data_IF_067377896740
#
_entry.id   IF_067377896740
#
_cell.length_a   1.000
_cell.length_b   1.000
_cell.length_c   1.000
_cell.angle_alpha   90.00
_cell.angle_beta   90.00
_cell.angle_gamma   90.00
#
_symmetry.space_group_name_H-M   'P 1'
#
loop_
_entity.id
_entity.type
_entity.pdbx_description
1 polymer ?
#
# COMPACT_ATOMS: atom_id res chain seq x y z
N UNK A 1 -20.11 -10.31 -37.48
CA UNK A 1 -19.55 -8.95 -37.07
C UNK A 1 -18.15 -8.72 -37.28
N UNK A 2 -17.87 -8.18 -37.71
CA UNK A 2 -16.17 -7.80 -38.46
C UNK A 2 -15.04 -7.14 -36.99
N UNK A 3 -14.33 -8.16 -36.59
CA UNK A 3 -13.31 -8.01 -35.43
C UNK A 3 -12.36 -7.08 -35.70
N UNK A 4 -12.67 -6.06 -35.31
CA UNK A 4 -11.64 -4.90 -36.19
C UNK A 4 -10.55 -4.41 -34.72
N UNK A 5 -10.89 -5.26 -33.94
CA UNK A 5 -9.76 -5.21 -32.96
C UNK A 5 -8.06 -6.48 -32.87
N UNK A 6 -8.67 -7.57 -33.58
CA UNK A 6 -8.01 -8.19 -34.75
C UNK A 6 -7.34 -8.29 -35.80
N UNK A 7 -7.69 -6.53 -36.40
CA UNK A 7 -6.82 -6.40 -37.34
C UNK A 7 -5.46 -5.70 -37.68
N UNK A 8 -4.50 -6.31 -38.33
CA UNK A 8 -3.48 -5.70 -38.26
C UNK A 8 -3.02 -4.31 -38.23
N UNK A 9 -2.36 -4.41 -37.64
CA UNK A 9 -1.83 -2.36 -37.10
C UNK A 9 -0.26 -2.17 -38.20
N UNK A 10 -0.45 -1.49 -39.01
CA UNK A 10 1.01 -1.23 -39.63
C UNK A 10 2.20 -0.11 -39.42
N UNK A 11 1.58 -0.15 -37.71
CA UNK A 11 2.37 1.38 -37.20
C UNK A 11 4.02 0.10 -36.47
N UNK A 12 3.96 -1.05 -36.49
CA UNK A 12 4.77 -1.42 -35.71
C UNK A 12 5.42 -1.33 -34.53
N UNK A 13 4.59 -0.75 -33.45
CA UNK A 13 5.03 -0.37 -32.41
C UNK A 13 3.93 -1.19 -31.73
N UNK A 14 4.91 -1.58 -30.42
CA UNK A 14 4.16 -2.91 -29.41
C UNK A 14 3.66 -1.42 -28.29
N UNK A 15 2.54 -1.75 -27.51
CA UNK A 15 2.24 -1.44 -26.40
C UNK A 15 2.50 -2.14 -24.94
N UNK A 16 3.09 -1.39 -24.34
CA UNK A 16 3.66 -2.07 -22.93
C UNK A 16 2.24 -2.41 -22.11
N UNK A 17 1.28 -1.31 -22.03
CA UNK A 17 0.49 -1.36 -21.36
C UNK A 17 -1.35 -0.92 -21.76
N UNK A 18 -2.09 -2.38 -21.97
CA UNK A 18 -3.61 -1.61 -22.11
C UNK A 18 -4.11 -2.45 -21.37
N UNK A 19 -5.79 -1.40 -21.27
CA UNK A 19 -6.34 -2.27 -19.74
C UNK A 19 -7.17 -1.07 -19.73
N UNK A 20 -8.22 -1.76 -18.49
CA UNK A 20 -9.05 -0.86 -18.11
C UNK A 20 -8.60 -0.40 -16.45
N UNK A 21 -8.94 0.63 -15.98
CA UNK A 21 -8.86 1.47 -14.84
C UNK A 21 -9.94 1.87 -13.90
N UNK A 22 -9.67 1.96 -12.76
CA UNK A 22 -10.40 2.76 -11.50
C UNK A 22 -11.97 1.74 -11.94
N UNK A 23 -12.12 0.32 -12.23
CA UNK A 23 -13.25 0.17 -11.65
C UNK A 23 -13.74 -0.51 -10.16
N UNK A 24 -14.65 0.33 -9.68
CA UNK A 24 -14.80 -0.50 -8.05
C UNK A 24 -15.45 -1.48 -8.41
N UNK A 25 -14.70 -2.55 -7.38
CA UNK A 25 -14.99 -3.76 -7.64
C UNK A 25 -15.14 -4.60 -6.22
N UNK A 26 -15.93 -5.36 -5.58
CA UNK A 26 -16.00 -6.25 -4.13
C UNK A 26 -15.11 -6.76 -3.92
N UNK A 27 -14.21 -6.78 -3.11
CA UNK A 27 -13.64 -8.07 -2.40
C UNK A 27 -13.27 -8.39 -1.30
N UNK A 28 -12.63 -9.42 -0.88
CA UNK A 28 -12.61 -9.98 0.69
C UNK A 28 -11.11 -10.23 0.49
N UNK A 29 -10.38 -9.64 1.57
CA UNK A 29 -9.43 -10.04 1.88
C UNK A 29 -9.06 -10.73 3.28
N UNK A 30 -8.35 -11.35 4.03
CA UNK A 30 -7.50 -11.82 4.60
C UNK A 30 -7.14 -10.94 6.14
N UNK A 31 -8.35 -11.17 7.17
CA UNK A 31 -8.31 -10.85 8.12
C UNK A 31 -7.48 -11.76 9.51
N UNK A 32 -6.94 -10.91 10.64
CA UNK A 32 -6.60 -11.84 11.44
C UNK A 32 -7.29 -12.40 12.15
N UNK A 33 -8.05 -10.99 13.00
CA UNK A 33 -9.07 -11.59 14.23
C UNK A 33 -10.04 -12.18 13.93
N UNK A 34 -10.77 -11.50 12.76
CA UNK A 34 -11.55 -11.60 11.85
C UNK A 34 -12.47 -13.21 10.64
N UNK A 35 -11.02 -13.78 10.33
CA UNK A 35 -10.61 -14.57 9.07
C UNK A 35 -10.84 -13.80 7.97
N UNK A 36 -11.47 -13.15 7.11
CA UNK A 36 -11.84 -12.31 6.34
C UNK A 36 -12.00 -10.93 6.91
N UNK A 37 -12.27 -10.21 5.91
CA UNK A 37 -12.85 -8.06 5.43
C UNK A 37 -13.67 -8.37 4.33
N UNK A 38 -14.38 -8.27 4.16
CA UNK A 38 -14.83 -7.40 2.88
C UNK A 38 -14.46 -5.54 2.94
N UNK A 39 -14.45 -5.47 1.54
CA UNK A 39 -14.13 -4.20 1.22
C UNK A 39 -14.58 -3.55 -0.44
N UNK A 40 -14.26 -2.60 -0.83
CA UNK A 40 -14.68 -2.14 -2.28
C UNK A 40 -13.30 -1.76 -2.39
N UNK A 41 -12.79 -2.59 -3.65
CA UNK A 41 -11.07 -2.44 -4.20
C UNK A 41 -11.53 -1.15 -5.92
N UNK A 42 -10.28 -0.17 -5.85
CA UNK A 42 -10.60 0.35 -7.15
C UNK A 42 -9.22 -0.35 -7.89
N UNK A 43 -9.32 -1.66 -9.04
CA UNK A 43 -8.93 -2.37 -9.54
C UNK A 43 -8.83 -2.12 -11.11
N UNK A 44 -7.54 -1.73 -11.36
CA UNK A 44 -6.59 -1.56 -12.58
C UNK A 44 -6.11 -2.89 -13.01
N UNK A 45 -6.70 -3.74 -14.59
CA UNK A 45 -6.21 -4.32 -15.08
C UNK A 45 -5.56 -4.32 -16.28
N UNK A 46 -4.54 -4.50 -16.98
CA UNK A 46 -3.62 -3.90 -18.75
C UNK A 46 -2.81 -5.36 -18.70
N UNK A 47 -2.69 -5.37 -19.69
CA UNK A 47 -1.54 -6.21 -20.32
C UNK A 47 -1.11 -5.79 -21.68
N UNK A 48 0.47 -6.44 -21.81
CA UNK A 48 1.18 -6.13 -23.32
C UNK A 48 0.43 -6.49 -24.27
N UNK A 49 0.59 -5.59 -25.12
CA UNK A 49 -0.20 -5.88 -26.65
C UNK A 49 0.56 -5.92 -27.60
N UNK A 50 1.10 -6.86 -28.44
CA UNK A 50 2.48 -6.77 -29.54
C UNK A 50 2.21 -6.10 -30.30
N UNK A 51 3.06 -5.54 -31.34
CA UNK A 51 2.96 -4.77 -32.44
C UNK A 51 1.92 -5.14 -33.77
N UNK A 52 1.80 -6.59 -34.14
CA UNK A 52 0.63 -6.83 -34.33
C UNK A 52 -0.56 -6.88 -34.90
N UNK A 53 -0.90 -6.05 -33.72
CA UNK A 53 -2.43 -6.44 -33.26
C UNK A 53 -2.77 -4.87 -33.12
N UNK A 54 -4.32 -4.15 -33.79
CA UNK A 54 -4.95 -2.96 -33.70
C UNK A 54 -5.14 -2.76 -32.21
N UNK A 55 -5.92 -3.86 -30.98
CA UNK A 55 -6.24 -3.63 -30.10
C UNK A 55 -6.61 -5.08 -29.55
N UNK A 56 -7.01 -4.48 -28.05
CA UNK A 56 -7.26 -5.43 -27.40
C UNK A 56 -9.00 -5.54 -26.59
N UNK A 57 -9.73 -6.48 -26.16
CA UNK A 57 -11.51 -6.59 -25.98
C UNK A 57 -11.19 -5.90 -24.80
N UNK A 58 -11.78 -5.19 -24.21
CA UNK A 58 -12.12 -4.37 -22.62
C UNK A 58 -13.04 -5.30 -22.22
N UNK A 59 -14.24 -5.70 -22.23
CA UNK A 59 -14.94 -6.82 -21.84
C UNK A 59 -14.50 -7.99 -21.51
N UNK A 60 -13.09 -8.61 -22.23
CA UNK A 60 -12.92 -9.84 -21.13
C UNK A 60 -11.97 -9.70 -20.37
N UNK A 61 -11.87 -8.24 -19.91
CA UNK A 61 -10.65 -7.35 -18.62
C UNK A 61 -11.93 -8.09 -17.16
N UNK A 62 -12.84 -7.74 -17.41
CA UNK A 62 -14.32 -7.65 -16.75
C UNK A 62 -14.58 -8.85 -16.74
N UNK A 63 -14.74 -9.63 -17.84
CA UNK A 63 -15.05 -11.16 -17.45
C UNK A 63 -14.51 -11.92 -16.71
N UNK A 64 -12.95 -11.75 -17.05
CA UNK A 64 -11.88 -12.38 -16.07
C UNK A 64 -11.88 -12.06 -14.80
N UNK A 65 -12.25 -10.78 -14.47
CA UNK A 65 -12.16 -10.40 -13.10
C UNK A 65 -13.34 -11.38 -12.27
N UNK A 66 -14.61 -11.40 -12.77
CA UNK A 66 -15.82 -11.56 -12.46
C UNK A 66 -15.86 -13.05 -12.27
N UNK A 67 -15.07 -13.73 -13.10
CA UNK A 67 -14.98 -15.22 -12.61
C UNK A 67 -13.62 -15.45 -11.82
N UNK A 68 -13.61 -14.77 -11.05
CA UNK A 68 -12.25 -15.04 -9.94
C UNK A 68 -12.89 -14.93 -8.85
N UNK A 69 -12.48 -15.61 -7.84
CA UNK A 69 -13.18 -15.97 -6.51
C UNK A 69 -12.69 -14.04 -5.97
N UNK A 70 -14.05 -13.96 -5.32
CA UNK A 70 -13.57 -12.36 -4.12
C UNK A 70 -12.59 -12.16 -3.39
N UNK A 71 -12.11 -13.31 -3.55
CA UNK A 71 -10.59 -13.47 -2.45
C UNK A 71 -9.84 -12.81 -2.84
N UNK A 72 -8.89 -11.51 -2.35
CA UNK A 72 -7.47 -11.24 -3.03
C UNK A 72 -6.82 -11.92 -2.08
N UNK A 73 -5.99 -12.54 -2.65
CA UNK A 73 -4.40 -13.31 -1.44
C UNK A 73 -3.63 -13.18 -2.83
N UNK A 74 -2.22 -13.32 -2.31
CA UNK A 74 -1.13 -13.52 -2.87
C UNK A 74 -1.02 -14.49 -4.10
N UNK A 75 -1.52 -15.56 -3.42
CA UNK A 75 -1.69 -16.68 -4.40
C UNK A 75 -2.93 -16.60 -5.90
N UNK A 76 -4.10 -15.98 -5.04
CA UNK A 76 -5.19 -15.63 -6.23
C UNK A 76 -4.65 -14.28 -6.87
N UNK A 77 -4.03 -13.88 -7.06
CA UNK A 77 -3.42 -12.46 -7.81
C UNK A 77 -2.59 -13.23 -8.96
N UNK A 78 -1.81 -14.24 -8.62
CA UNK A 78 -0.86 -14.79 -9.49
C UNK A 78 -1.80 -15.28 -10.57
N UNK A 79 -2.58 -16.04 -10.00
CA UNK A 79 -3.68 -17.31 -10.88
C UNK A 79 -5.02 -15.79 -11.71
N UNK A 80 -4.88 -14.61 -11.38
CA UNK A 80 -5.83 -13.59 -12.00
C UNK A 80 -4.68 -13.43 -13.24
N UNK A 81 -3.40 -12.97 -12.97
CA UNK A 81 -2.47 -12.77 -13.78
C UNK A 81 -2.45 -13.90 -15.35
N UNK A 82 -2.27 -14.65 -14.83
CA UNK A 82 -2.05 -15.98 -15.67
C UNK A 82 -3.39 -16.35 -16.76
N UNK A 83 -4.79 -15.97 -16.00
CA UNK A 83 -6.10 -16.01 -16.98
C UNK A 83 -6.17 -14.88 -17.49
N UNK A 84 -5.55 -13.50 -17.38
CA UNK A 84 -5.53 -12.38 -18.06
C UNK A 84 -4.68 -13.05 -19.26
N UNK A 85 -3.63 -13.14 -19.51
CA UNK A 85 -2.60 -13.65 -20.25
C UNK A 85 -3.30 -14.63 -21.42
N UNK A 86 -3.59 -15.44 -21.06
CA UNK A 86 -4.17 -16.55 -21.74
C UNK A 86 -5.76 -16.24 -22.48
N UNK A 87 -6.63 -15.62 -21.71
CA UNK A 87 -7.55 -14.85 -22.41
C UNK A 87 -7.45 -13.70 -23.47
N UNK A 88 -6.44 -12.69 -23.36
CA UNK A 88 -5.95 -12.14 -24.15
C UNK A 88 -4.93 -11.78 -24.94
N UNK A 89 -4.28 -13.13 -25.19
CA UNK A 89 -3.21 -13.50 -25.28
C UNK A 89 -2.00 -12.58 -25.46
N UNK A 90 -1.57 -12.40 -24.43
CA UNK A 90 -0.39 -11.46 -24.31
C UNK A 90 0.70 -12.02 -23.46
N UNK A 91 1.74 -11.41 -23.22
CA UNK A 91 3.27 -12.17 -22.88
C UNK A 91 3.04 -11.42 -21.24
N UNK A 92 2.65 -10.40 -21.51
CA UNK A 92 2.65 -10.22 -19.79
C UNK A 92 1.38 -9.32 -19.55
N UNK A 93 0.90 -9.65 -18.14
CA UNK A 93 -0.25 -9.08 -17.14
C UNK A 93 0.14 -8.16 -16.42
N UNK A 94 -0.92 -7.02 -15.85
CA UNK A 94 -0.61 -6.14 -14.49
C UNK A 94 -2.31 -6.34 -14.05
N UNK A 95 -2.07 -6.26 -12.88
CA UNK A 95 -3.25 -5.76 -11.61
C UNK A 95 -2.60 -5.13 -10.55
N UNK A 96 -3.00 -4.07 -10.37
CA UNK A 96 -3.65 -3.16 -9.08
C UNK A 96 -4.90 -3.32 -8.91
N UNK A 97 -4.42 -3.47 -7.00
CA UNK A 97 -5.76 -2.98 -6.38
C UNK A 97 -5.51 -2.36 -5.02
N UNK A 98 -6.39 -1.16 -5.28
CA UNK A 98 -6.45 0.18 -3.97
C UNK A 98 -7.55 -0.29 -3.45
N UNK A 99 -7.67 -0.53 -2.58
CA UNK A 99 -8.94 -0.65 -0.64
C UNK A 99 -8.64 -0.26 0.42
N UNK A 100 -9.24 0.38 0.90
CA UNK A 100 -9.73 0.24 2.44
C UNK A 100 -9.05 -0.73 3.23
N UNK A 101 -8.56 -0.68 4.06
CA UNK A 101 -8.20 -1.55 5.50
C UNK A 101 -8.74 -1.25 6.64
N UNK A 102 -9.71 -2.09 7.67
CA UNK A 102 -10.14 -1.62 8.68
C UNK A 102 -9.58 -2.45 9.86
N UNK A 103 -8.68 -1.55 10.60
CA UNK A 103 -8.01 -2.49 11.88
C UNK A 103 -8.47 -1.86 13.33
N UNK A 104 -9.33 -3.28 14.08
CA UNK A 104 -10.03 -3.04 15.50
C UNK A 104 -8.92 -2.55 16.34
N UNK A 105 -8.92 -1.09 16.46
CA UNK A 105 -7.88 -1.07 17.47
C UNK A 105 -8.70 -0.95 19.32
N UNK A 106 -8.52 -1.26 20.62
CA UNK A 106 -8.75 -1.12 21.69
C UNK A 106 -7.95 0.47 22.02
N UNK A 107 -8.99 0.96 22.69
CA UNK A 107 -8.01 2.43 23.86
C UNK A 107 -7.07 2.18 24.42
N UNK A 108 -5.82 2.74 24.87
CA UNK A 108 -4.91 2.07 25.93
C UNK A 108 -5.88 2.04 26.95
N UNK A 109 -6.68 2.60 27.73
CA UNK A 109 -7.02 2.36 29.20
C UNK A 109 -8.13 1.62 29.63
N UNK A 110 -9.57 2.63 28.34
CA UNK A 110 -10.38 2.17 28.59
C UNK A 110 -10.95 0.91 28.08
N UNK A 111 -10.13 0.58 26.91
CA UNK A 111 -10.40 -0.67 26.18
C UNK A 111 -11.13 -0.52 25.02
N UNK A 112 -12.03 0.57 25.11
CA UNK A 112 -13.21 0.95 23.75
C UNK A 112 -12.49 0.55 22.52
N UNK A 113 -13.18 0.08 21.93
CA UNK A 113 -13.28 -0.67 20.30
C UNK A 113 -13.61 0.29 19.34
N UNK A 114 -12.68 0.96 18.16
CA UNK A 114 -12.68 1.25 17.55
C UNK A 114 -12.16 0.91 16.27
N UNK A 115 -12.49 1.36 14.72
CA UNK A 115 -12.40 0.44 13.36
C UNK A 115 -11.05 2.21 13.39
N UNK A 116 -9.99 1.51 12.92
CA UNK A 116 -8.97 2.58 12.32
C UNK A 116 -8.85 1.83 10.99
N UNK A 117 -8.68 3.21 9.90
CA UNK A 117 -8.46 2.71 8.82
C UNK A 117 -7.32 2.80 8.46
N UNK A 118 -6.98 1.87 7.10
CA UNK A 118 -5.51 2.28 6.53
C UNK A 118 -5.92 1.33 5.06
N UNK A 119 -4.72 2.45 4.31
CA UNK A 119 -5.34 2.03 3.15
C UNK A 119 -4.22 1.60 2.33
N UNK A 120 -4.40 0.63 1.66
CA UNK A 120 -3.99 -0.94 1.16
C UNK A 120 -3.78 -1.40 -0.33
N UNK A 121 -2.45 -1.06 -1.30
CA UNK A 121 -2.46 -1.58 -2.44
C UNK A 121 -1.47 -2.75 -2.44
N UNK A 122 -1.96 -3.44 -3.51
CA UNK A 122 -1.57 -4.67 -4.05
C UNK A 122 -1.31 -4.42 -5.48
N UNK A 123 0.47 -4.67 -6.30
CA UNK A 123 0.77 -4.47 -7.32
C UNK A 123 0.98 -5.12 -8.03
N UNK A 124 0.54 -5.98 -8.62
CA UNK A 124 1.00 -7.07 -9.01
C UNK A 124 1.20 -7.31 -11.01
N UNK A 125 2.30 -7.87 -11.05
CA UNK A 125 3.15 -7.92 -12.63
C UNK A 125 3.41 -10.12 -12.65
N UNK A 126 3.29 -9.75 -13.76
CA UNK A 126 3.27 -11.41 -14.46
C UNK A 126 4.14 -10.89 -15.80
N UNK A 127 5.51 -10.81 -16.04
CA UNK A 127 6.51 -10.63 -16.93
C UNK A 127 6.75 -11.90 -17.73
N UNK A 128 6.45 -12.51 -18.47
CA UNK A 128 6.73 -13.83 -19.25
C UNK A 128 5.85 -15.01 -18.24
N UNK A 129 7.25 -15.59 -16.86
CA UNK A 129 6.21 -16.06 -16.41
C UNK A 129 7.21 -15.89 -14.91
N UNK A 130 7.66 -15.24 -14.88
CA UNK A 130 7.93 -14.00 -14.02
C UNK A 130 6.72 -13.44 -12.67
N UNK A 131 6.98 -13.63 -11.86
CA UNK A 131 5.33 -13.44 -10.88
C UNK A 131 6.17 -12.42 -10.08
N UNK A 132 5.55 -10.94 -9.87
CA UNK A 132 5.98 -10.12 -8.82
C UNK A 132 5.10 -9.41 -7.70
N UNK A 133 4.82 -9.19 -6.72
CA UNK A 133 3.91 -8.58 -6.14
C UNK A 133 4.98 -7.75 -5.00
N UNK A 134 4.23 -6.43 -5.08
CA UNK A 134 4.29 -5.21 -4.70
C UNK A 134 2.90 -5.02 -3.62
N UNK A 135 3.55 -5.01 -2.05
CA UNK A 135 2.50 -4.47 -1.42
C UNK A 135 2.91 -3.55 -0.44
N UNK A 136 1.60 -2.48 -0.50
CA UNK A 136 2.01 -1.19 -0.20
C UNK A 136 0.48 -1.07 0.91
N UNK A 137 1.40 -0.40 2.48
CA UNK A 137 0.47 -0.26 3.42
C UNK A 137 1.03 0.77 3.94
N UNK A 138 -0.45 2.41 3.85
CA UNK A 138 -0.28 3.17 4.78
C UNK A 138 -1.05 3.22 5.79
N UNK A 139 -0.22 3.18 6.77
CA UNK A 139 -1.31 3.91 8.07
C UNK A 139 -0.76 5.77 8.40
N UNK A 140 -2.00 6.00 8.85
CA UNK A 140 -1.63 7.10 9.94
C UNK A 140 -1.05 6.84 11.10
N UNK A 141 -0.60 8.16 11.92
CA UNK A 141 0.33 7.91 13.24
C UNK A 141 0.33 9.14 13.56
N UNK A 142 0.76 9.29 14.79
CA UNK A 142 1.62 11.11 15.39
C UNK A 142 2.67 10.64 15.62
N UNK A 143 3.19 11.97 15.27
CA UNK A 143 4.41 12.56 15.68
C UNK A 143 4.32 13.61 16.71
N UNK A 144 5.36 13.89 16.83
CA UNK A 144 5.57 14.97 18.40
C UNK A 144 7.18 15.54 18.26
N UNK A 145 6.96 17.01 17.84
CA UNK A 145 8.76 17.35 17.26
C UNK A 145 9.48 17.22 18.80
N UNK A 146 11.08 17.11 18.43
CA UNK A 146 11.52 16.93 19.50
C UNK A 146 12.22 18.25 19.66
N UNK A 147 12.28 19.08 18.91
CA UNK A 147 12.51 20.22 18.94
C UNK A 147 11.94 21.39 19.48
N UNK A 148 10.56 21.08 19.08
CA UNK A 148 9.71 22.32 19.94
C UNK A 148 9.58 21.89 20.99
N UNK A 149 9.81 20.50 21.77
CA UNK A 149 9.09 20.18 22.98
C UNK A 149 10.73 20.78 24.08
N UNK A 150 11.98 20.61 22.93
CA UNK A 150 12.99 21.08 24.04
C UNK A 150 13.32 22.97 24.34
N UNK A 151 12.78 23.35 23.52
CA UNK A 151 12.35 25.18 23.43
C UNK A 151 11.52 25.50 23.91
N UNK A 152 10.20 24.68 24.11
CA UNK A 152 8.85 25.58 24.38
C UNK A 152 8.55 25.29 25.80
N UNK A 153 8.32 26.38 26.62
CA UNK A 153 8.31 25.94 28.47
C UNK A 153 6.90 25.44 28.10
N UNK A 154 6.06 25.27 27.34
CA UNK A 154 4.27 25.09 27.64
C UNK A 154 3.80 23.95 26.67
N UNK A 155 4.81 22.80 26.03
CA UNK A 155 4.89 22.00 25.52
C UNK A 155 5.30 22.15 24.04
N UNK A 156 4.96 21.22 23.69
CA UNK A 156 5.42 20.46 21.55
C UNK A 156 4.04 20.46 20.81
N UNK A 157 4.23 21.26 19.83
CA UNK A 157 3.79 20.41 18.42
C UNK A 157 3.51 19.23 18.11
N UNK A 158 2.36 18.71 17.92
CA UNK A 158 2.18 17.13 17.28
C UNK A 158 1.38 17.62 16.09
N UNK A 159 1.36 16.54 15.28
CA UNK A 159 0.49 16.08 14.45
C UNK A 159 0.12 14.81 13.28
N UNK A 160 -0.65 14.59 12.63
CA UNK A 160 -0.76 13.58 12.00
C UNK A 160 0.29 13.57 10.86
N UNK A 161 0.93 12.13 10.67
CA UNK A 161 1.66 11.60 9.83
C UNK A 161 0.92 10.43 9.52
N UNK A 162 1.97 9.81 7.94
CA UNK A 162 1.44 8.57 7.56
C UNK A 162 2.98 7.98 7.13
N UNK A 163 2.83 6.41 8.07
CA UNK A 163 3.81 5.66 7.38
C UNK A 163 3.42 5.04 6.39
N UNK A 164 4.11 4.68 5.15
CA UNK A 164 4.18 4.20 4.37
C UNK A 164 5.26 3.05 3.88
N UNK A 165 4.72 1.96 4.03
CA UNK A 165 5.43 0.91 3.76
C UNK A 165 5.12 0.01 2.58
N UNK A 166 6.22 0.22 1.54
CA UNK A 166 6.26 -0.81 0.19
C UNK A 166 7.34 -2.06 0.26
N UNK A 167 6.61 -2.69 0.19
CA UNK A 167 7.43 -4.31 0.40
C UNK A 167 7.36 -5.37 -0.92
N UNK A 168 8.25 -5.98 -1.33
CA UNK A 168 8.23 -7.37 -1.38
C UNK A 168 8.59 -8.10 -0.29
N UNK A 169 8.01 -9.31 -0.52
CA UNK A 169 7.55 -10.68 0.76
C UNK A 169 8.24 -12.11 -0.29
N UNK A 170 8.91 -12.76 0.01
CA UNK A 170 8.88 -14.20 0.14
C UNK A 170 7.84 -15.22 1.40
N UNK A 171 7.88 -14.46 1.95
CA UNK A 171 6.30 -15.07 2.15
C UNK A 171 5.01 -14.10 3.55
N UNK A 172 4.39 -15.26 3.29
CA UNK A 172 3.11 -14.21 4.11
C UNK A 172 3.38 -13.64 5.52
N UNK A 173 2.47 -12.14 4.87
CA UNK A 173 2.84 -11.05 6.23
C UNK A 173 1.15 -10.62 6.26
N UNK A 174 0.76 -10.87 7.39
CA UNK A 174 -0.69 -9.90 7.96
C UNK A 174 -0.39 -8.36 8.03
N UNK A 175 -1.19 -7.79 6.87
CA UNK A 175 -1.61 -6.71 6.98
C UNK A 175 -1.72 -5.70 8.57
N UNK A 176 -2.12 -6.48 9.45
CA UNK A 176 -2.01 -5.72 10.90
C UNK A 176 -0.48 -5.69 11.37
N UNK A 177 0.20 -6.71 10.86
CA UNK A 177 1.93 -6.35 11.12
C UNK A 177 2.20 -5.21 11.10
N UNK A 178 2.14 -5.00 9.50
CA UNK A 178 2.50 -3.49 9.14
C UNK A 178 1.85 -2.30 9.87
N UNK A 179 0.69 -2.62 10.13
CA UNK A 179 -0.25 -1.46 11.41
C UNK A 179 0.44 -1.68 12.60
N UNK A 180 1.05 -2.35 13.13
CA UNK A 180 1.66 -2.36 14.06
C UNK A 180 3.29 -1.85 14.46
N UNK A 181 3.78 -2.09 13.24
CA UNK A 181 5.18 -1.74 13.02
C UNK A 181 5.16 -0.08 13.14
N UNK A 182 3.88 0.42 12.12
CA UNK A 182 3.46 2.04 12.03
C UNK A 182 3.33 2.50 13.19
N UNK A 183 2.73 1.80 14.42
CA UNK A 183 2.20 2.30 15.71
C UNK A 183 3.65 2.32 16.34
N UNK A 184 4.59 1.48 16.24
CA UNK A 184 5.74 1.07 17.45
C UNK A 184 7.08 2.29 16.87
N UNK A 185 6.93 2.59 15.77
CA UNK A 185 7.60 3.77 15.05
C UNK A 185 6.99 5.10 15.54
N UNK A 186 5.78 5.37 16.04
CA UNK A 186 5.17 6.61 16.22
C UNK A 186 5.36 7.45 17.41
N UNK A 187 5.59 8.58 17.92
CA UNK A 187 5.53 9.08 19.11
C UNK A 187 3.86 8.56 20.04
N UNK A 188 2.76 8.53 18.83
CA UNK A 188 1.86 7.65 19.80
C UNK A 188 1.16 6.70 18.56
N UNK A 189 0.44 6.16 18.66
CA UNK A 189 -0.42 5.16 17.69
C UNK A 189 -1.94 6.14 17.95
N UNK A 190 -2.45 6.35 16.71
CA UNK A 190 -3.98 6.32 16.16
C UNK A 190 -4.97 6.08 16.77
N UNK A 191 -6.40 6.23 17.30
CA UNK A 191 -7.63 5.44 17.74
C UNK A 191 -8.53 6.29 16.97
N UNK A 192 -9.69 5.42 16.30
CA UNK A 192 -10.78 6.22 16.26
C UNK A 192 -11.83 6.51 17.13
N UNK A 193 -11.56 5.61 18.58
CA UNK A 193 -12.56 5.87 19.68
C UNK A 193 -11.64 5.91 20.91
N UNK A 194 -11.33 7.18 21.54
CA UNK A 194 -11.08 7.45 22.95
C UNK A 194 -12.01 8.40 23.76
N UNK A 195 -11.41 7.74 24.87
CA UNK A 195 -12.46 8.54 26.57
C UNK A 195 -11.51 9.26 26.80
N UNK A 196 -11.69 10.25 27.71
CA UNK A 196 -10.90 11.25 28.40
C UNK A 196 -9.42 10.91 29.02
N UNK A 197 -9.68 9.33 29.38
CA UNK A 197 -8.30 8.67 30.26
C UNK A 197 -7.67 8.06 29.43
N UNK A 198 -8.32 7.68 28.40
CA UNK A 198 -7.45 7.53 26.94
C UNK A 198 -6.69 8.82 26.23
N UNK A 199 -7.41 9.92 25.68
CA UNK A 199 -6.62 10.85 25.42
C UNK A 199 -5.78 11.86 26.32
N UNK A 200 -5.80 11.85 27.58
CA UNK A 200 -4.70 12.22 28.16
C UNK A 200 -3.51 10.99 28.37
N UNK A 201 -3.70 9.45 28.35
CA UNK A 201 -2.74 8.65 27.94
C UNK A 201 -1.95 8.92 26.87
N UNK A 202 -2.61 9.04 25.48
CA UNK A 202 -1.89 9.27 24.31
C UNK A 202 -1.28 10.55 24.50
N UNK A 203 -1.88 11.28 24.87
CA UNK A 203 -1.18 12.64 24.94
C UNK A 203 -0.16 12.91 25.52
N UNK A 204 0.41 12.35 26.77
CA UNK A 204 1.46 12.15 27.62
C UNK A 204 2.44 11.40 26.75
N UNK A 205 1.94 9.96 26.43
CA UNK A 205 2.93 9.06 25.61
C UNK A 205 3.45 9.93 24.60
N UNK A 206 2.92 10.68 23.56
CA UNK A 206 3.33 11.65 22.68
C UNK A 206 4.30 12.34 23.42
N UNK A 207 4.16 12.90 24.01
CA UNK A 207 5.20 13.97 24.93
C UNK A 207 6.27 13.51 25.55
N UNK A 208 6.23 12.35 25.92
CA UNK A 208 7.24 11.04 26.64
C UNK A 208 8.52 10.70 25.28
N UNK A 209 7.77 10.52 24.57
CA UNK A 209 8.31 9.83 23.07
C UNK A 209 8.01 10.77 21.66
N UNK A 210 8.89 11.90 21.82
CA UNK A 210 9.10 12.77 20.64
C UNK A 210 9.80 11.79 19.65
N UNK A 211 9.45 12.36 18.34
CA UNK A 211 9.87 11.61 17.53
C UNK A 211 10.17 12.38 16.29
N UNK A 212 11.11 12.76 15.58
CA UNK A 212 11.23 13.14 13.94
C UNK A 212 10.93 12.23 12.88
N UNK A 213 10.29 12.64 11.47
CA UNK A 213 10.33 11.40 10.57
C UNK A 213 11.43 10.78 10.55
N UNK A 214 12.40 11.25 10.26
CA UNK A 214 13.97 10.59 10.45
C UNK A 214 14.15 9.32 11.23
N UNK A 215 13.32 9.71 12.99
CA UNK A 215 13.60 8.64 13.86
C UNK A 215 12.46 7.52 13.21
N UNK A 216 11.21 7.84 13.09
CA UNK A 216 10.24 7.22 12.87
C UNK A 216 10.54 5.90 11.64
N UNK A 217 11.56 7.32 10.47
CA UNK A 217 11.61 5.95 9.28
C UNK A 217 12.57 5.11 9.53
N UNK A 218 13.68 5.46 10.65
CA UNK A 218 14.76 4.25 10.87
C UNK A 218 14.25 3.41 11.50
N UNK A 219 13.39 3.28 12.18
CA UNK A 219 12.43 1.98 13.15
C UNK A 219 11.68 1.48 12.41
N UNK A 220 11.00 2.35 11.52
CA UNK A 220 10.37 1.07 10.29
C UNK A 220 11.25 0.39 9.45
N UNK A 221 12.57 0.80 8.76
CA UNK A 221 13.41 0.32 8.41
C UNK A 221 14.23 -0.59 9.18
N UNK A 222 14.61 -1.16 10.26
CA UNK A 222 14.69 -1.44 11.36
C UNK A 222 13.87 -3.02 11.25
N UNK A 223 12.34 -2.50 11.57
CA UNK A 223 11.80 -3.56 11.67
C UNK A 223 11.31 -4.36 10.34
N UNK A 224 11.76 -3.63 9.20
CA UNK A 224 11.88 -4.24 7.76
C UNK A 224 13.14 -5.22 7.52
N UNK A 225 14.44 -4.54 8.13
CA UNK A 225 15.37 -5.00 8.23
C UNK A 225 15.73 -6.57 9.30
N UNK A 226 14.61 -6.66 9.88
CA UNK A 226 14.75 -7.81 10.92
C UNK A 226 13.79 -9.07 10.54
N UNK A 227 12.54 -8.55 9.62
CA UNK A 227 11.92 -9.56 9.03
C UNK A 227 12.16 -9.95 8.10
N UNK A 228 12.71 -11.45 8.08
CA UNK A 228 13.01 -12.70 6.98
C UNK A 228 12.30 -12.66 5.91
N UNK A 229 10.59 -12.35 5.88
CA UNK A 229 10.01 -12.45 5.18
C UNK A 229 10.02 -11.07 4.30
N UNK A 230 10.59 -10.24 4.08
CA UNK A 230 10.83 -8.66 3.65
C UNK A 230 12.05 -9.13 2.74
N UNK A 231 12.23 -8.97 1.77
CA UNK A 231 13.32 -9.09 0.54
C UNK A 231 13.61 -7.91 -0.04
N UNK A 232 12.74 -7.00 -0.29
CA UNK A 232 12.64 -5.55 -0.71
C UNK A 232 11.96 -4.90 -0.28
N UNK A 233 12.32 -3.38 0.31
CA UNK A 233 11.32 -2.54 1.31
C UNK A 233 11.67 -1.06 0.41
N UNK A 234 10.38 0.01 0.69
CA UNK A 234 10.72 1.17 0.66
C UNK A 234 9.93 1.85 1.78
N UNK A 235 10.49 2.59 2.79
CA UNK A 235 9.14 2.97 3.40
C UNK A 235 9.74 4.42 3.80
N UNK A 236 8.44 4.82 4.14
CA UNK A 236 9.17 7.04 4.04
C UNK A 236 7.81 7.33 5.44
N UNK A 237 7.97 8.25 5.93
CA UNK A 237 7.54 8.81 6.69
C UNK A 237 6.85 10.50 6.27
N UNK A 238 5.77 11.12 6.12
CA UNK A 238 5.49 11.81 5.95
C UNK A 238 4.39 12.86 6.94
N UNK A 239 4.93 14.22 7.70
CA UNK A 239 4.49 14.53 8.54
C UNK A 239 3.47 15.70 8.25
N UNK A 240 2.35 16.03 8.45
CA UNK A 240 1.71 17.30 8.03
C UNK A 240 1.98 18.24 9.15
N UNK A 241 2.95 18.91 9.00
CA UNK A 241 3.46 20.16 9.75
C UNK A 241 1.96 21.19 10.23
N UNK A 242 1.88 20.99 11.78
CA UNK A 242 0.63 22.08 12.40
C UNK A 242 0.79 23.91 12.50
N UNK A 243 2.52 23.93 12.32
CA UNK A 243 2.84 25.08 12.25
C UNK A 243 3.81 25.51 11.51
N UNK A 244 3.66 24.75 10.13
CA UNK A 244 4.39 25.25 8.89
C UNK A 244 3.23 24.84 7.41
N UNK A 245 3.59 25.57 6.66
CA UNK A 245 2.71 25.50 5.40
C UNK A 245 3.11 24.36 4.50
N UNK A 246 4.38 23.61 4.57
CA UNK A 246 4.91 22.29 3.95
C UNK A 246 5.29 21.17 4.92
N UNK A 247 4.70 19.66 4.72
CA UNK A 247 4.61 18.59 4.98
C UNK A 247 6.53 18.27 5.19
N UNK A 248 6.72 17.53 6.37
CA UNK A 248 8.04 17.25 6.82
C UNK A 248 8.54 15.90 6.08
N UNK A 249 9.08 15.35 5.69
CA UNK A 249 9.29 13.37 5.00
C UNK A 249 10.89 12.96 5.18
N UNK A 250 10.60 11.38 5.30
CA UNK A 250 11.93 11.22 5.26
C UNK A 250 11.48 9.18 4.32
N UNK A 251 12.66 9.06 3.78
CA UNK A 251 12.54 7.65 2.87
C UNK A 251 13.92 6.85 3.03
N UNK A 252 13.47 5.75 3.31
CA UNK A 252 14.75 4.82 3.35
C UNK A 252 14.22 3.54 2.18
N UNK A 253 14.74 3.20 1.65
CA UNK A 253 14.87 2.30 0.79
C UNK A 253 15.76 1.10 0.53
N UNK A 254 15.75 -0.27 0.47
CA UNK A 254 16.87 -1.28 0.60
C UNK A 254 16.35 -2.54 -0.69
N UNK A 255 16.94 -2.96 -1.00
CA UNK A 255 17.04 -4.04 -1.78
C UNK A 255 17.92 -5.29 -0.79
N UNK A 256 17.51 -6.21 0.18
CA UNK A 256 17.98 -6.85 1.26
C UNK A 256 19.12 -8.32 0.30
N UNK A 257 18.97 -8.70 -0.46
CA UNK A 257 19.42 -9.45 -1.10
C UNK A 257 21.08 -9.15 -2.08
N UNK A 258 20.87 -7.66 -2.74
CA UNK A 258 22.18 -7.38 -2.75
C UNK A 258 22.51 -5.91 -1.68
N UNK A 259 21.64 -5.18 -0.65
CA UNK A 259 21.97 -4.55 0.28
C UNK A 259 22.11 -3.03 -0.70
N UNK A 260 21.87 -2.89 -1.45
CA UNK A 260 21.44 -1.67 -2.82
C UNK A 260 20.91 -1.21 -2.35
N UNK A 261 20.20 0.21 -2.83
CA UNK A 261 19.49 1.06 -3.61
C UNK A 261 18.76 0.15 -4.53
N UNK A 262 17.19 -0.21 -4.44
CA UNK A 262 16.80 -0.80 -5.45
C UNK A 262 16.77 0.48 -7.19
N UNK A 263 17.06 -0.18 -7.94
CA UNK A 263 16.65 0.79 -9.53
C UNK A 263 15.38 1.30 -9.19
N UNK A 264 15.18 2.52 -9.98
CA UNK A 264 13.69 3.19 -10.42
C UNK A 264 12.73 2.35 -11.19
N UNK A 265 13.78 1.29 -12.16
CA UNK A 265 13.26 0.14 -12.81
C UNK A 265 12.08 -0.69 -12.07
N UNK A 266 12.63 -1.28 -10.96
CA UNK A 266 12.19 -2.31 -10.11
C UNK A 266 11.47 -1.89 -9.30
N UNK A 267 10.67 -0.29 -9.64
CA UNK A 267 9.32 -0.09 -8.29
C UNK A 267 8.32 0.29 -9.17
N UNK A 268 7.35 0.21 -8.82
CA UNK A 268 6.34 0.76 -9.22
C UNK A 268 5.99 2.51 -8.63
N UNK A 269 5.30 2.84 -9.84
CA UNK A 269 5.40 4.56 -10.23
C UNK A 269 4.73 4.48 -8.69
N UNK A 270 5.10 6.15 -8.29
CA UNK A 270 4.15 6.48 -6.87
C UNK A 270 3.12 6.65 -6.99
N UNK A 271 2.11 6.45 -6.34
CA UNK A 271 0.70 6.85 -6.26
C UNK A 271 0.38 8.01 -6.52
N UNK A 272 -0.62 8.56 -7.67
CA UNK A 272 -0.49 9.97 -7.68
C UNK A 272 -1.56 10.15 -6.40
N UNK A 273 -1.58 11.24 -6.03
CA UNK A 273 -2.15 12.07 -5.10
C UNK A 273 -3.67 12.34 -5.44
N UNK A 274 -4.95 11.40 -4.57
CA UNK A 274 -6.06 11.87 -5.24
C UNK A 274 -6.25 13.12 -4.41
N UNK A 275 -6.31 14.40 -5.37
CA UNK A 275 -6.89 15.57 -4.73
C UNK A 275 -8.47 15.60 -4.65
N UNK A 276 -8.74 14.73 -3.72
CA UNK A 276 -10.12 15.22 -3.38
C UNK A 276 -10.11 16.49 -2.61
N UNK A 277 -11.16 17.55 -3.50
CA UNK A 277 -11.61 18.68 -3.20
C UNK A 277 -12.56 18.55 -2.02
#
# INVERSE_FOLDING_TARGET
>A
MRDVQNETDNRNMAIDRVGIRDISWPISVPDRTNGTQETVAQVSLSVSLPQDYRGTHMSRFVEVLGAQEKRVTFHNMEGLLVTLKERLKARDAHAVFDFPYFITKAAPVSGAKGRLRCDVRFDAALRGDDFDLVTTVTSPIQTLCPCSKEISQFGAHNQRAHAVMEVRLAGFVWLEEFVQMADDCASAPIYSLLKREDEKYVTERAYENPRFVEDSVRELALAMQADERVVLYRVSVTSHESIHNHDAFAGIERDKRTGSIPSRENLPCSPRRTEEG
#
